data_IF_744658738118
#
_entry.id   IF_744658738118
#
_cell.length_a   1.000
_cell.length_b   1.000
_cell.length_c   1.000
_cell.angle_alpha   90.00
_cell.angle_beta   90.00
_cell.angle_gamma   90.00
#
_symmetry.space_group_name_H-M   'P 1'
#
loop_
_entity.id
_entity.type
_entity.pdbx_description
1 polymer ?
#
# COMPACT_ATOMS: atom_id res chain seq x y z
N UNK A 1 -6.84 9.41 -69.82
CA UNK A 1 -5.37 9.09 -69.10
C UNK A 1 -5.39 9.26 -68.00
N UNK A 2 -5.90 8.23 -67.09
CA UNK A 2 -5.45 7.54 -65.72
C UNK A 2 -4.06 7.99 -65.01
N UNK A 3 -3.59 8.68 -65.02
CA UNK A 3 -1.76 8.57 -64.04
C UNK A 3 -1.89 7.53 -63.20
N UNK A 4 -1.00 6.49 -63.29
CA UNK A 4 -0.93 5.38 -62.20
C UNK A 4 0.19 6.07 -61.48
N UNK A 5 -0.17 6.21 -60.17
CA UNK A 5 1.08 6.85 -59.26
C UNK A 5 1.62 5.71 -58.98
N UNK A 6 3.29 5.54 -59.39
CA UNK A 6 4.09 4.21 -58.31
C UNK A 6 3.78 4.62 -57.27
N UNK A 7 3.61 3.63 -56.63
CA UNK A 7 3.60 3.34 -55.39
C UNK A 7 5.00 2.67 -54.51
N UNK A 8 5.62 3.64 -54.30
CA UNK A 8 6.91 3.37 -53.44
C UNK A 8 7.13 2.25 -52.73
N UNK A 9 7.63 1.26 -53.04
CA UNK A 9 7.57 0.03 -51.94
C UNK A 9 9.31 0.12 -50.96
N UNK A 10 8.97 -0.17 -49.91
CA UNK A 10 9.92 -0.35 -48.64
C UNK A 10 11.05 -1.37 -49.60
N UNK A 11 12.29 -1.10 -49.25
CA UNK A 11 13.45 -1.90 -50.19
C UNK A 11 13.83 -2.74 -48.53
N UNK A 12 14.46 -3.92 -48.88
CA UNK A 12 14.76 -4.72 -47.86
C UNK A 12 15.54 -4.61 -46.81
N UNK A 13 16.59 -3.68 -47.05
CA UNK A 13 17.91 -2.75 -46.54
C UNK A 13 17.18 -1.88 -45.23
N UNK A 14 15.90 -1.24 -45.78
CA UNK A 14 15.20 0.17 -44.89
C UNK A 14 14.58 -0.86 -43.66
N UNK A 15 13.92 -2.22 -43.92
CA UNK A 15 13.21 -3.12 -43.34
C UNK A 15 14.13 -4.05 -42.38
N UNK A 16 15.18 -4.36 -42.84
CA UNK A 16 16.50 -4.77 -42.34
C UNK A 16 16.71 -3.49 -40.46
N UNK A 17 17.31 -2.89 -41.11
CA UNK A 17 17.71 -1.11 -40.18
C UNK A 17 16.12 -1.13 -39.32
N UNK A 18 15.05 -1.49 -39.76
CA UNK A 18 14.39 -0.69 -38.89
C UNK A 18 13.83 -1.36 -37.56
N UNK A 19 13.74 -3.34 -37.95
CA UNK A 19 13.96 -3.93 -37.11
C UNK A 19 14.66 -4.36 -36.27
N UNK A 20 16.20 -3.59 -36.51
CA UNK A 20 17.26 -3.91 -35.97
C UNK A 20 17.48 -2.73 -34.76
N UNK A 21 17.27 -1.09 -34.94
CA UNK A 21 16.50 -0.49 -34.16
C UNK A 21 15.24 -0.70 -33.24
N UNK A 22 14.30 -0.99 -33.67
CA UNK A 22 13.39 -1.90 -32.92
C UNK A 22 14.17 -2.67 -31.48
N UNK A 23 14.57 -4.07 -32.39
CA UNK A 23 15.61 -4.55 -31.46
C UNK A 23 15.88 -4.13 -29.78
N UNK A 24 16.60 -3.13 -30.60
CA UNK A 24 17.68 -2.44 -29.53
C UNK A 24 16.96 -2.14 -28.76
N UNK A 25 15.96 -0.77 -29.16
CA UNK A 25 15.05 -0.34 -28.09
C UNK A 25 14.63 -1.44 -27.10
N UNK A 26 13.94 -2.47 -27.66
CA UNK A 26 13.07 -3.18 -27.08
C UNK A 26 13.77 -3.88 -25.77
N UNK A 27 15.19 -4.29 -26.26
CA UNK A 27 16.11 -4.79 -25.43
C UNK A 27 16.29 -4.05 -24.16
N UNK A 28 16.38 -2.83 -24.27
CA UNK A 28 17.14 -1.55 -22.82
C UNK A 28 15.69 -1.77 -22.00
N UNK A 29 14.50 -1.43 -22.86
CA UNK A 29 13.21 -1.17 -22.30
C UNK A 29 13.00 -2.49 -21.58
N UNK A 30 13.05 -3.83 -21.70
CA UNK A 30 12.65 -4.63 -20.93
C UNK A 30 13.85 -5.20 -19.90
N UNK A 31 14.89 -4.79 -19.82
CA UNK A 31 16.55 -4.62 -19.12
C UNK A 31 15.45 -3.78 -17.77
N UNK A 32 15.27 -2.78 -17.85
CA UNK A 32 15.08 -1.72 -16.81
C UNK A 32 13.52 -1.88 -16.20
N UNK A 33 12.72 -3.00 -16.95
CA UNK A 33 11.05 -2.72 -16.29
C UNK A 33 11.26 -3.54 -14.99
N UNK A 34 11.98 -4.05 -14.15
CA UNK A 34 12.09 -4.77 -13.00
C UNK A 34 12.00 -4.05 -12.12
N UNK A 35 13.11 -2.89 -12.38
CA UNK A 35 13.34 -2.01 -11.35
C UNK A 35 12.60 -1.13 -11.13
N UNK A 36 11.80 -0.82 -12.50
CA UNK A 36 10.50 0.27 -12.64
C UNK A 36 8.96 -0.66 -11.96
N UNK A 37 8.77 -1.43 -11.92
CA UNK A 37 7.59 -1.87 -11.27
C UNK A 37 7.78 -2.30 -9.90
N UNK A 38 9.21 -2.48 -9.17
CA UNK A 38 9.26 -2.15 -7.91
C UNK A 38 9.25 -1.24 -7.48
N UNK A 39 9.83 -0.49 -7.54
CA UNK A 39 9.26 1.63 -7.39
C UNK A 39 8.53 1.82 -7.39
N UNK A 40 7.24 1.30 -8.42
CA UNK A 40 5.90 1.71 -8.47
C UNK A 40 4.91 0.71 -7.43
N UNK A 41 5.63 -0.23 -7.13
CA UNK A 41 4.87 -1.41 -6.11
C UNK A 41 4.99 -0.47 -4.64
N UNK A 42 6.61 0.08 -4.33
CA UNK A 42 7.09 0.59 -2.79
C UNK A 42 6.05 1.61 -3.31
N UNK A 43 5.91 2.40 -4.04
CA UNK A 43 4.79 3.75 -4.41
C UNK A 43 3.88 3.76 -3.97
N UNK A 44 3.29 2.76 -4.01
CA UNK A 44 1.66 2.43 -4.59
C UNK A 44 1.45 1.95 -2.61
N UNK A 45 2.44 0.90 -2.33
CA UNK A 45 2.23 0.70 -0.89
C UNK A 45 1.99 1.62 0.40
N UNK A 46 3.08 2.65 -0.12
CA UNK A 46 3.32 3.97 0.56
C UNK A 46 1.95 5.15 0.65
N UNK A 47 1.49 4.80 -0.65
CA UNK A 47 0.04 5.44 -0.84
C UNK A 47 -1.08 4.80 0.25
N UNK A 48 -1.27 3.76 -0.13
CA UNK A 48 -1.97 3.02 0.54
C UNK A 48 -2.38 2.77 1.91
N UNK A 49 -0.91 2.68 2.73
CA UNK A 49 -0.61 2.91 4.15
C UNK A 49 -1.04 4.31 4.37
N UNK A 50 -0.53 5.26 3.90
CA UNK A 50 -0.55 6.72 3.98
C UNK A 50 -2.22 7.39 4.31
N UNK A 51 -3.35 6.62 3.04
CA UNK A 51 -4.45 6.83 2.99
C UNK A 51 -5.16 5.98 4.44
N UNK A 52 -4.76 4.84 4.20
CA UNK A 52 -5.12 4.07 5.81
C UNK A 52 -5.15 4.98 7.48
N UNK A 53 -3.74 5.64 7.19
CA UNK A 53 -3.49 6.14 8.47
C UNK A 53 -4.65 7.49 8.14
N UNK A 54 -4.95 8.32 7.61
CA UNK A 54 -5.60 9.26 7.07
C UNK A 54 -7.03 8.82 7.68
N UNK A 55 -7.46 7.53 7.58
CA UNK A 55 -8.77 7.00 7.41
C UNK A 55 -8.86 6.44 9.08
N UNK A 56 -7.95 6.02 9.68
CA UNK A 56 -7.59 6.25 10.93
C UNK A 56 -8.31 7.23 12.02
N UNK A 57 -7.27 8.58 11.34
CA UNK A 57 -7.40 9.92 12.00
C UNK A 57 -8.79 10.15 11.97
N UNK A 58 -9.46 10.37 10.63
CA UNK A 58 -10.88 10.07 10.86
C UNK A 58 -11.52 10.45 11.04
N UNK A 59 -11.54 8.64 11.32
CA UNK A 59 -12.27 7.79 12.77
C UNK A 59 -12.64 8.09 13.57
N UNK A 60 -11.40 8.58 14.05
CA UNK A 60 -10.95 9.03 15.67
C UNK A 60 -11.69 10.33 16.17
N UNK A 61 -11.72 11.78 15.02
CA UNK A 61 -12.38 12.72 14.67
C UNK A 61 -13.66 12.64 14.63
N UNK A 62 -14.12 12.04 13.89
CA UNK A 62 -15.49 12.13 13.02
C UNK A 62 -16.44 11.21 14.53
N UNK A 63 -16.09 10.63 15.59
CA UNK A 63 -16.55 9.88 16.19
C UNK A 63 -17.81 8.72 15.58
N UNK A 64 -16.92 7.89 14.96
CA UNK A 64 -17.49 6.81 14.48
C UNK A 64 -17.71 5.85 15.70
N UNK A 65 -19.30 5.19 15.54
CA UNK A 65 -20.03 4.39 16.63
C UNK A 65 -18.85 2.90 16.50
N UNK A 66 -18.03 2.69 16.75
CA UNK A 66 -17.44 1.38 16.82
C UNK A 66 -19.10 0.41 17.17
N UNK A 67 -18.98 -0.54 16.24
CA UNK A 67 -20.22 -1.18 16.00
C UNK A 67 -20.23 -2.67 17.45
N UNK A 68 -20.29 -1.95 18.86
CA UNK A 68 -20.37 -2.58 20.33
C UNK A 68 -21.65 -2.09 20.86
N UNK A 69 -22.60 -2.95 20.84
CA UNK A 69 -23.44 -3.27 21.59
C UNK A 69 -23.55 -2.45 23.40
N UNK A 70 -23.55 -0.79 23.55
CA UNK A 70 -23.67 -0.11 24.23
C UNK A 70 -23.29 1.44 23.72
N UNK A 71 -23.02 1.99 22.44
CA UNK A 71 -22.95 3.67 22.75
C UNK A 71 -21.48 4.27 23.17
N UNK A 72 -20.50 3.58 22.88
CA UNK A 72 -19.39 4.04 23.63
C UNK A 72 -18.62 4.62 22.75
N UNK A 73 -18.46 5.83 22.15
CA UNK A 73 -17.54 6.35 21.34
C UNK A 73 -16.22 6.80 21.46
N UNK A 74 -15.18 6.42 22.56
CA UNK A 74 -14.17 6.69 23.28
C UNK A 74 -13.76 5.55 23.12
N UNK A 75 -13.33 4.97 21.84
CA UNK A 75 -12.45 3.74 21.23
C UNK A 75 -11.39 4.62 20.56
N UNK A 76 -9.59 4.14 20.73
CA UNK A 76 -9.10 4.41 19.62
C UNK A 76 -9.22 3.73 18.43
N UNK A 77 -9.11 4.53 17.48
CA UNK A 77 -8.65 3.61 15.92
C UNK A 77 -6.97 3.76 15.80
N UNK A 78 -6.39 2.78 14.88
CA UNK A 78 -5.18 2.32 15.02
C UNK A 78 -4.63 1.56 13.76
N UNK A 79 -3.37 1.79 12.92
CA UNK A 79 -3.00 0.67 11.88
C UNK A 79 -1.78 0.01 12.34
N UNK A 80 -1.83 -1.10 12.41
CA UNK A 80 -1.16 -2.02 12.96
C UNK A 80 -0.48 -2.58 12.00
N UNK A 81 0.90 -2.88 12.08
CA UNK A 81 2.53 -3.15 11.27
C UNK A 81 2.71 -4.19 12.17
N UNK A 82 2.97 -5.36 11.29
CA UNK A 82 4.10 -6.24 11.38
C UNK A 82 5.29 -6.74 10.57
N UNK A 83 6.09 -6.62 11.01
CA UNK A 83 7.61 -6.64 9.86
C UNK A 83 7.59 -8.18 9.58
N UNK A 84 7.17 -9.45 10.32
CA UNK A 84 7.09 -10.53 10.01
C UNK A 84 5.47 -11.02 9.11
N UNK A 85 5.17 -9.94 8.63
CA UNK A 85 3.59 -9.70 7.93
C UNK A 85 3.48 -9.69 7.20
N UNK A 86 3.05 -10.11 5.82
CA UNK A 86 3.02 -9.16 4.50
C UNK A 86 1.52 -8.30 4.34
N UNK A 87 0.95 -8.21 5.46
CA UNK A 87 -0.34 -7.36 5.77
C UNK A 87 -0.15 -6.57 6.83
N UNK A 88 -1.32 -5.43 6.88
CA UNK A 88 -1.55 -4.48 7.51
C UNK A 88 -2.47 -4.23 8.28
N UNK A 89 -3.11 -3.55 9.06
CA UNK A 89 -4.56 -3.79 9.53
C UNK A 89 -5.20 -2.46 10.37
N UNK A 90 -5.94 -1.46 9.97
CA UNK A 90 -7.16 -0.49 10.63
C UNK A 90 -7.61 -1.42 11.37
N UNK A 91 -7.85 -0.92 13.01
CA UNK A 91 -8.52 -1.32 13.94
C UNK A 91 -9.47 -0.48 14.75
N UNK A 92 -9.72 -1.10 15.24
CA UNK A 92 -10.60 -0.21 16.42
C UNK A 92 -10.21 -1.13 17.89
N UNK A 93 -9.38 -0.18 19.23
CA UNK A 93 -9.40 -1.15 20.16
C UNK A 93 -10.65 -0.77 21.16
N UNK A 94 -11.34 -2.15 21.20
CA UNK A 94 -12.34 -1.97 21.82
C UNK A 94 -12.35 -2.68 23.38
N UNK A 95 -11.00 -2.81 23.80
CA UNK A 95 -10.52 -3.14 25.42
C UNK A 95 -9.92 -2.50 25.75
N UNK A 96 -9.25 -1.37 24.48
CA UNK A 96 -8.68 -0.36 25.24
C UNK A 96 -6.88 -1.15 26.18
N UNK A 97 -6.20 -2.03 25.18
CA UNK A 97 -5.59 -2.54 25.40
C UNK A 97 -4.01 -1.71 25.20
N UNK A 98 -4.75 -1.01 23.98
CA UNK A 98 -3.51 -0.31 22.88
C UNK A 98 -2.91 -0.97 22.13
N UNK A 99 -3.25 -2.75 22.30
CA UNK A 99 -2.75 -3.98 20.89
C UNK A 99 -4.02 -3.93 20.43
N UNK A 100 -3.59 -4.61 19.19
CA UNK A 100 -4.44 -5.23 17.71
C UNK A 100 -4.44 -6.87 18.09
N UNK A 101 -6.15 -7.26 18.72
CA UNK A 101 -5.73 -8.18 19.03
C UNK A 101 -6.45 -9.12 17.68
N UNK A 102 -5.77 -10.19 17.17
CA UNK A 102 -5.91 -11.20 15.94
C UNK A 102 -7.43 -11.95 16.27
N UNK A 103 -8.16 -11.20 15.72
CA UNK A 103 -9.76 -12.36 15.47
C UNK A 103 -9.77 -12.85 14.22
N UNK A 104 -11.00 -13.38 14.19
CA UNK A 104 -11.27 -14.04 12.59
C UNK A 104 -11.71 -12.93 11.76
N UNK A 105 -11.29 -12.48 11.04
CA UNK A 105 -11.92 -12.01 9.55
C UNK A 105 -11.48 -10.12 10.18
N UNK A 106 -11.32 -9.58 8.95
CA UNK A 106 -11.90 -7.64 9.57
C UNK A 106 -13.38 -7.56 8.82
N UNK A 107 -14.28 -6.33 9.36
CA UNK A 107 -15.52 -6.18 9.45
C UNK A 107 -16.71 -6.73 10.03
N UNK A 108 -16.20 -8.05 10.43
CA UNK A 108 -16.89 -8.72 10.82
C UNK A 108 -17.43 -8.42 12.35
N UNK A 109 -18.95 -7.82 13.03
CA UNK A 109 -18.85 -7.85 14.74
C UNK A 109 -18.49 -8.80 15.51
N UNK A 110 -18.06 -8.20 16.39
CA UNK A 110 -17.15 -8.72 17.26
C UNK A 110 -15.39 -9.09 17.03
N UNK A 111 -14.86 -8.45 15.96
CA UNK A 111 -13.49 -7.95 16.20
C UNK A 111 -13.13 -6.91 16.14
N UNK A 112 -11.70 -6.30 16.40
CA UNK A 112 -11.30 -5.33 16.49
C UNK A 112 -10.90 -4.63 14.78
N UNK A 113 -10.91 -5.17 13.85
CA UNK A 113 -10.01 -5.37 12.76
C UNK A 113 -11.08 -5.01 11.95
N UNK A 114 -11.10 -3.40 11.18
CA UNK A 114 -12.35 -2.90 10.39
C UNK A 114 -11.38 -2.91 9.14
N UNK A 115 -10.44 -2.72 8.97
CA UNK A 115 -9.86 -3.25 7.22
C UNK A 115 -8.66 -3.52 7.35
N UNK A 116 -8.00 -4.90 6.49
CA UNK A 116 -7.17 -5.36 6.38
C UNK A 116 -6.23 -5.07 4.73
N UNK A 117 -5.13 -4.60 4.70
CA UNK A 117 -4.50 -4.33 3.92
C UNK A 117 -3.48 -4.98 3.57
N UNK A 118 -2.93 -5.58 2.23
CA UNK A 118 -1.40 -6.22 2.22
C UNK A 118 -0.77 -5.50 0.80
N UNK A 119 0.93 -5.53 1.44
CA UNK A 119 1.88 -4.60 0.58
C UNK A 119 1.80 -5.62 -0.90
N UNK A 120 1.94 -4.70 -1.71
CA UNK A 120 2.38 -4.87 -3.62
C UNK A 120 3.21 -5.99 -3.28
N UNK A 121 3.37 -6.82 -4.18
CA UNK A 121 4.57 -8.05 -4.45
C UNK A 121 6.25 -7.34 -4.51
N UNK A 122 7.03 -8.29 -3.82
CA UNK A 122 8.26 -7.77 -3.37
C UNK A 122 8.26 -6.44 -2.23
N UNK A 123 7.77 -5.90 -1.73
CA UNK A 123 6.96 -4.70 -0.90
C UNK A 123 7.50 -5.49 1.02
N UNK A 124 8.46 -5.51 1.47
CA UNK A 124 8.24 -5.71 3.11
C UNK A 124 9.03 -4.87 3.91
N UNK A 125 8.63 -4.53 5.13
CA UNK A 125 8.68 -3.94 6.10
C UNK A 125 10.14 -4.77 6.88
N UNK A 126 11.19 -3.94 6.24
CA UNK A 126 13.05 -4.15 6.98
C UNK A 126 12.92 -4.24 8.15
N UNK A 127 12.39 -3.06 9.05
CA UNK A 127 12.25 -2.40 10.14
C UNK A 127 11.17 -1.27 10.02
N UNK A 128 10.98 -1.45 11.86
CA UNK A 128 10.63 -0.11 12.54
C UNK A 128 11.27 0.46 13.33
N UNK A 129 11.16 2.02 12.95
CA UNK A 129 12.19 2.89 13.66
C UNK A 129 10.85 3.49 14.27
N UNK A 130 11.53 3.69 15.95
CA UNK A 130 10.97 4.64 17.18
C UNK A 130 11.95 5.49 17.06
N UNK A 131 11.49 6.78 17.07
CA UNK A 131 12.72 8.07 17.62
C UNK A 131 13.81 7.99 16.14
N UNK A 132 14.97 8.77 16.67
CA UNK A 132 15.80 9.31 15.94
C UNK A 132 17.13 7.47 15.90
N UNK A 133 16.71 6.59 16.56
CA UNK A 133 17.51 5.12 16.24
C UNK A 133 16.50 4.40 15.58
N UNK A 134 17.06 4.08 14.82
CA UNK A 134 17.05 2.99 14.30
C UNK A 134 17.84 1.92 13.97
N UNK A 135 17.82 0.62 13.83
CA UNK A 135 16.07 -0.24 14.83
C UNK A 135 16.85 -0.62 16.26
N UNK A 136 16.13 -0.34 17.00
CA UNK A 136 15.56 -1.15 18.42
C UNK A 136 15.87 -2.47 17.65
N UNK A 137 16.87 -3.80 17.63
CA UNK A 137 17.27 -4.96 17.50
C UNK A 137 16.24 -6.12 17.57
N UNK A 138 14.58 -5.50 18.31
CA UNK A 138 13.34 -6.67 18.41
C UNK A 138 12.24 -6.01 17.97
N UNK A 139 12.29 -4.62 17.51
CA UNK A 139 10.69 -4.00 16.98
C UNK A 139 10.46 -4.42 16.11
N UNK A 140 9.33 -5.60 16.16
CA UNK A 140 9.19 -6.61 14.82
C UNK A 140 7.22 -5.93 15.01
N UNK A 141 6.91 -5.04 15.70
CA UNK A 141 4.99 -4.85 15.69
C UNK A 141 4.93 -3.09 15.88
N UNK A 142 4.51 -2.42 14.98
CA UNK A 142 3.91 -1.14 15.53
C UNK A 142 2.72 -1.02 15.49
N UNK A 143 1.98 0.25 16.18
CA UNK A 143 0.65 0.79 16.44
C UNK A 143 0.85 2.54 16.12
N UNK A 144 -0.13 2.76 15.11
CA UNK A 144 -0.17 4.00 15.24
C UNK A 144 -1.37 4.23 15.47
N UNK A 145 -1.83 5.13 16.84
CA UNK A 145 -3.12 5.10 17.24
C UNK A 145 -3.33 6.43 17.66
N UNK A 146 -4.64 7.16 17.23
CA UNK A 146 -5.69 8.36 17.14
C UNK A 146 -6.47 8.24 18.11
N UNK A 147 -6.56 8.56 19.59
CA UNK A 147 -7.32 9.05 20.14
C UNK A 147 -8.20 10.13 19.83
N UNK A 148 -9.36 10.24 20.01
CA UNK A 148 -10.54 11.71 20.32
C UNK A 148 -9.95 12.79 21.16
N UNK A 149 -9.77 14.03 20.59
CA UNK A 149 -9.60 14.77 21.39
C UNK A 149 -10.62 15.00 23.01
N UNK A 150 -10.02 14.78 24.05
CA UNK A 150 -11.29 14.97 25.20
C UNK A 150 -11.98 16.53 24.67
N UNK A 151 -12.94 16.75 24.73
CA UNK A 151 -13.43 17.84 24.74
C UNK A 151 -13.80 18.41 26.28
N UNK A 152 -12.92 19.59 26.61
CA UNK A 152 -12.98 20.17 27.80
C UNK A 152 -14.12 21.22 28.11
#
# INVERSE_FOLDING_TARGET
>A
MKTIKSLKGFTLIELLVSISIVTIITSFVLFNYSDFNDRLALTASAQDIASLIKQAQAYAINVREASVSGGNFNYSYAVYFDTSSSDYYLFVDKNVNGRYDVGTGCGTGGTECIEKGTYKSNVVISGICGDLVCPPPNATRMYIGFLRPDPD
#
